data_IF_408298614793
#
_entry.id   IF_408298614793
#
_cell.length_a   1.000
_cell.length_b   1.000
_cell.length_c   1.000
_cell.angle_alpha   90.00
_cell.angle_beta   90.00
_cell.angle_gamma   90.00
#
_symmetry.space_group_name_H-M   'P 1'
#
loop_
_entity.id
_entity.type
_entity.pdbx_description
1 polymer ?
2 non-polymer ?
3 non-polymer ?
4 water ?
#
# COMPACT_ATOMS: atom_id res chain seq x y z
N UNK A 24 -7.09 10.97 -19.66
CA UNK A 24 -7.63 10.45 -20.96
C UNK A 24 -6.44 9.88 -21.75
N UNK A 25 -5.75 10.75 -22.50
CA UNK A 25 -4.83 10.36 -23.56
C UNK A 25 -3.57 9.76 -22.92
N UNK A 26 -3.02 10.51 -21.95
CA UNK A 26 -1.81 10.14 -21.24
C UNK A 26 -2.00 8.87 -20.43
N UNK A 27 -3.20 8.72 -19.85
CA UNK A 27 -3.51 7.56 -19.03
C UNK A 27 -3.42 6.31 -19.90
N UNK A 28 -4.10 6.31 -21.05
CA UNK A 28 -4.07 5.19 -21.99
C UNK A 28 -2.65 4.91 -22.48
N UNK A 29 -1.90 5.97 -22.82
CA UNK A 29 -0.56 5.78 -23.32
C UNK A 29 0.28 5.12 -22.24
N UNK A 30 0.14 5.59 -21.00
CA UNK A 30 0.82 4.98 -19.87
C UNK A 30 0.48 3.49 -19.77
N UNK A 31 -0.81 3.16 -19.89
CA UNK A 31 -1.20 1.76 -19.75
C UNK A 31 -0.68 0.91 -20.92
N UNK A 32 -0.72 1.46 -22.14
CA UNK A 32 -0.22 0.77 -23.33
C UNK A 32 1.26 0.42 -23.17
N UNK A 33 2.06 1.33 -22.60
CA UNK A 33 3.50 1.11 -22.50
C UNK A 33 3.76 0.06 -21.42
N UNK A 34 2.98 0.12 -20.33
CA UNK A 34 3.18 -0.84 -19.27
C UNK A 34 2.82 -2.23 -19.81
N UNK A 35 1.77 -2.31 -20.63
CA UNK A 35 1.34 -3.61 -21.11
C UNK A 35 2.26 -4.16 -22.19
N UNK A 36 2.87 -3.27 -23.00
CA UNK A 36 3.84 -3.72 -23.99
C UNK A 36 5.06 -4.37 -23.35
N UNK A 37 5.50 -3.84 -22.21
CA UNK A 37 6.57 -4.46 -21.45
C UNK A 37 6.22 -5.84 -20.96
N UNK A 38 5.09 -5.98 -20.28
CA UNK A 38 4.71 -7.28 -19.76
C UNK A 38 4.55 -8.29 -20.90
N UNK A 39 4.07 -7.81 -22.07
CA UNK A 39 3.81 -8.69 -23.18
C UNK A 39 5.08 -9.30 -23.76
N UNK A 40 6.24 -8.68 -23.52
CA UNK A 40 7.51 -9.22 -24.01
C UNK A 40 8.05 -10.25 -23.03
N UNK A 41 7.45 -10.38 -21.85
CA UNK A 41 8.10 -11.17 -20.81
C UNK A 41 8.05 -12.66 -21.17
N UNK A 42 7.01 -13.22 -21.85
CA UNK A 42 7.11 -14.60 -22.32
C UNK A 42 8.32 -14.88 -23.21
N UNK A 43 8.70 -13.92 -24.08
CA UNK A 43 9.90 -14.01 -24.90
C UNK A 43 11.17 -14.01 -24.03
N UNK A 44 11.20 -13.19 -22.98
CA UNK A 44 12.33 -13.18 -22.05
C UNK A 44 12.49 -14.57 -21.43
N UNK A 45 11.39 -15.12 -20.93
CA UNK A 45 11.38 -16.40 -20.22
C UNK A 45 11.87 -17.52 -21.16
N UNK A 46 11.47 -17.47 -22.44
CA UNK A 46 11.89 -18.50 -23.38
C UNK A 46 13.40 -18.48 -23.59
N UNK A 47 13.98 -17.29 -23.75
CA UNK A 47 15.43 -17.16 -23.88
C UNK A 47 16.10 -17.70 -22.62
N UNK A 48 15.61 -17.30 -21.44
CA UNK A 48 16.19 -17.78 -20.19
C UNK A 48 16.00 -19.28 -20.03
N UNK A 49 14.87 -19.81 -20.54
CA UNK A 49 14.66 -21.25 -20.45
C UNK A 49 15.69 -21.97 -21.29
N UNK A 50 15.88 -21.51 -22.53
CA UNK A 50 16.90 -22.03 -23.44
C UNK A 50 18.28 -22.10 -22.77
N UNK A 51 18.76 -20.99 -22.20
CA UNK A 51 20.12 -20.93 -21.65
C UNK A 51 20.14 -21.32 -20.18
N UNK A 52 19.08 -22.00 -19.72
CA UNK A 52 19.04 -22.51 -18.37
C UNK A 52 19.37 -21.39 -17.39
N UNK A 53 18.83 -20.18 -17.64
CA UNK A 53 18.99 -19.02 -16.78
C UNK A 53 17.85 -18.99 -15.75
N UNK A 54 18.07 -18.33 -14.59
CA UNK A 54 16.99 -18.08 -13.64
C UNK A 54 16.16 -16.87 -14.06
N UNK A 55 14.91 -16.83 -13.62
CA UNK A 55 14.07 -15.65 -13.83
C UNK A 55 14.81 -14.46 -13.21
N UNK A 56 15.24 -14.61 -11.96
CA UNK A 56 15.78 -13.49 -11.21
C UNK A 56 17.20 -13.14 -11.67
N UNK A 57 17.46 -11.84 -11.81
CA UNK A 57 18.78 -11.31 -12.07
C UNK A 57 18.93 -9.96 -11.38
N UNK A 58 19.57 -9.99 -10.19
CA UNK A 58 19.64 -8.85 -9.29
C UNK A 58 20.52 -7.72 -9.84
N UNK A 59 21.68 -8.05 -10.39
CA UNK A 59 22.47 -7.12 -11.18
C UNK A 59 21.55 -6.19 -11.98
N UNK A 60 20.83 -6.79 -12.94
CA UNK A 60 20.01 -6.07 -13.90
C UNK A 60 18.95 -5.25 -13.15
N UNK A 61 18.39 -5.81 -12.06
CA UNK A 61 17.28 -5.20 -11.36
C UNK A 61 17.71 -3.89 -10.69
N UNK A 62 18.75 -4.00 -9.84
CA UNK A 62 19.49 -2.88 -9.29
C UNK A 62 19.67 -1.78 -10.32
N UNK A 63 20.43 -2.09 -11.38
CA UNK A 63 20.87 -1.14 -12.40
C UNK A 63 19.69 -0.42 -13.04
N UNK A 64 18.63 -1.16 -13.39
CA UNK A 64 17.45 -0.57 -13.98
C UNK A 64 16.76 0.35 -12.97
N UNK A 65 16.80 -0.02 -11.68
CA UNK A 65 16.19 0.82 -10.64
C UNK A 65 17.04 2.06 -10.33
N UNK A 66 18.36 2.01 -10.48
CA UNK A 66 19.15 3.23 -10.36
C UNK A 66 18.87 4.16 -11.54
N UNK A 67 18.97 3.61 -12.76
CA UNK A 67 18.62 4.31 -13.99
C UNK A 67 17.29 5.07 -13.81
N UNK A 68 16.25 4.36 -13.34
CA UNK A 68 14.96 4.97 -13.13
C UNK A 68 15.01 6.05 -12.05
N UNK A 69 15.66 5.78 -10.90
CA UNK A 69 15.66 6.77 -9.82
C UNK A 69 16.28 8.07 -10.32
N UNK A 70 17.40 7.97 -11.04
CA UNK A 70 18.18 9.12 -11.42
C UNK A 70 17.43 9.93 -12.47
N UNK A 71 16.45 9.31 -13.11
CA UNK A 71 15.74 9.90 -14.23
C UNK A 71 14.37 10.39 -13.78
N UNK A 72 14.03 10.28 -12.49
CA UNK A 72 12.71 10.67 -12.04
C UNK A 72 12.77 11.62 -10.84
N UNK A 73 13.79 12.48 -10.70
CA UNK A 73 14.00 13.08 -9.37
C UNK A 73 12.99 14.19 -9.06
N UNK A 74 12.19 14.70 -10.02
CA UNK A 74 11.05 15.54 -9.67
C UNK A 74 9.89 14.75 -9.03
N UNK A 75 9.92 13.43 -9.15
CA UNK A 75 8.87 12.59 -8.59
C UNK A 75 9.32 12.05 -7.25
N UNK A 76 8.36 11.75 -6.41
CA UNK A 76 8.66 11.15 -5.13
C UNK A 76 9.40 9.85 -5.36
N UNK A 77 10.63 9.71 -4.84
CA UNK A 77 11.43 8.53 -5.13
C UNK A 77 10.96 7.23 -4.48
N UNK A 78 10.21 7.31 -3.37
CA UNK A 78 9.61 6.13 -2.76
C UNK A 78 8.49 5.58 -3.64
N UNK A 79 7.53 6.42 -4.02
CA UNK A 79 6.42 6.01 -4.85
C UNK A 79 6.93 5.51 -6.20
N UNK A 80 7.94 6.20 -6.74
CA UNK A 80 8.51 5.81 -8.03
C UNK A 80 9.14 4.42 -7.93
N UNK A 81 9.92 4.16 -6.90
CA UNK A 81 10.56 2.86 -6.76
C UNK A 81 9.53 1.76 -6.49
N UNK A 82 8.44 2.06 -5.76
CA UNK A 82 7.39 1.09 -5.51
C UNK A 82 6.70 0.72 -6.83
N UNK A 83 6.37 1.74 -7.65
CA UNK A 83 5.72 1.53 -8.93
C UNK A 83 6.58 0.66 -9.84
N UNK A 84 7.85 1.03 -10.04
CA UNK A 84 8.67 0.24 -10.95
C UNK A 84 8.99 -1.12 -10.34
N UNK A 85 9.09 -1.18 -9.00
CA UNK A 85 9.26 -2.41 -8.24
C UNK A 85 8.11 -3.42 -8.46
N UNK A 86 6.87 -2.97 -8.44
CA UNK A 86 5.72 -3.84 -8.69
C UNK A 86 5.62 -4.24 -10.16
N UNK A 87 6.11 -3.42 -11.07
CA UNK A 87 6.20 -3.85 -12.46
C UNK A 87 7.17 -5.01 -12.62
N UNK A 88 8.26 -4.96 -11.86
CA UNK A 88 9.24 -6.02 -11.85
C UNK A 88 8.69 -7.31 -11.26
N UNK A 89 7.92 -7.20 -10.17
CA UNK A 89 7.23 -8.35 -9.60
C UNK A 89 6.27 -8.95 -10.62
N UNK A 90 5.43 -8.11 -11.25
CA UNK A 90 4.48 -8.56 -12.23
C UNK A 90 5.22 -9.30 -13.34
N UNK A 91 6.31 -8.71 -13.87
CA UNK A 91 7.08 -9.31 -14.94
C UNK A 91 7.64 -10.67 -14.56
N UNK A 92 8.13 -10.82 -13.34
CA UNK A 92 8.68 -12.11 -12.94
C UNK A 92 7.59 -13.17 -12.71
N UNK A 93 6.42 -12.73 -12.29
CA UNK A 93 5.27 -13.61 -12.17
C UNK A 93 4.87 -14.17 -13.54
N UNK A 94 4.94 -13.35 -14.59
CA UNK A 94 4.60 -13.80 -15.93
C UNK A 94 5.64 -14.80 -16.43
N UNK A 95 6.90 -14.48 -16.17
CA UNK A 95 7.97 -15.38 -16.50
C UNK A 95 7.79 -16.74 -15.83
N UNK A 96 7.44 -16.75 -14.55
CA UNK A 96 7.27 -18.03 -13.86
C UNK A 96 6.09 -18.81 -14.45
N UNK A 97 5.02 -18.14 -14.90
CA UNK A 97 3.91 -18.83 -15.57
C UNK A 97 4.38 -19.52 -16.85
N UNK A 98 5.14 -18.79 -17.67
CA UNK A 98 5.75 -19.38 -18.84
C UNK A 98 6.65 -20.57 -18.46
N UNK A 99 7.50 -20.41 -17.43
CA UNK A 99 8.39 -21.50 -17.01
C UNK A 99 7.59 -22.77 -16.80
N UNK A 100 6.43 -22.66 -16.14
CA UNK A 100 5.54 -23.81 -15.94
C UNK A 100 5.27 -24.53 -17.27
N UNK A 101 4.99 -23.76 -18.33
CA UNK A 101 4.54 -24.33 -19.59
C UNK A 101 5.68 -24.92 -20.42
N UNK A 102 6.93 -24.73 -20.01
CA UNK A 102 8.05 -25.03 -20.88
C UNK A 102 8.69 -26.38 -20.53
N UNK A 103 8.28 -26.97 -19.40
CA UNK A 103 9.05 -27.98 -18.72
C UNK A 103 9.57 -29.06 -19.66
N UNK A 104 8.72 -29.52 -20.58
CA UNK A 104 9.05 -30.69 -21.39
C UNK A 104 9.07 -30.31 -22.87
N UNK A 105 9.48 -29.05 -23.15
CA UNK A 105 9.62 -28.60 -24.53
C UNK A 105 11.08 -28.64 -25.01
N UNK A 106 11.19 -28.60 -26.35
CA UNK A 106 12.42 -28.45 -27.13
C UNK A 106 12.43 -27.04 -27.72
N UNK A 107 12.90 -26.08 -26.93
CA UNK A 107 13.24 -24.75 -27.44
C UNK A 107 14.52 -24.85 -28.27
N UNK A 108 14.55 -24.19 -29.41
CA UNK A 108 15.76 -24.14 -30.22
C UNK A 108 16.12 -22.68 -30.48
N UNK A 109 17.38 -22.45 -30.83
CA UNK A 109 17.82 -21.17 -31.37
C UNK A 109 16.72 -20.50 -32.19
N UNK A 110 16.09 -21.27 -33.08
CA UNK A 110 15.10 -20.75 -34.01
C UNK A 110 13.86 -20.22 -33.28
N UNK A 111 13.61 -20.69 -32.06
CA UNK A 111 12.41 -20.35 -31.29
C UNK A 111 12.61 -19.14 -30.38
N UNK A 112 13.86 -18.68 -30.21
CA UNK A 112 14.18 -17.70 -29.18
C UNK A 112 14.49 -16.36 -29.84
N UNK A 113 14.30 -15.26 -29.09
CA UNK A 113 14.74 -13.91 -29.49
C UNK A 113 15.88 -13.44 -28.57
N UNK A 114 16.83 -12.66 -29.12
CA UNK A 114 18.01 -12.29 -28.35
C UNK A 114 17.63 -11.43 -27.14
N UNK A 115 18.13 -11.82 -25.96
CA UNK A 115 17.79 -11.12 -24.74
C UNK A 115 18.52 -9.77 -24.74
N UNK A 116 19.71 -9.74 -25.33
CA UNK A 116 20.62 -8.63 -25.08
C UNK A 116 20.66 -7.70 -26.29
N UNK A 117 20.23 -8.18 -27.44
CA UNK A 117 20.29 -7.36 -28.63
C UNK A 117 18.91 -6.99 -29.18
N UNK A 118 17.83 -7.52 -28.59
CA UNK A 118 16.50 -7.41 -29.16
C UNK A 118 15.56 -6.97 -28.04
N UNK A 119 15.36 -7.86 -27.07
CA UNK A 119 14.29 -7.73 -26.09
C UNK A 119 14.63 -6.63 -25.08
N UNK A 120 15.87 -6.67 -24.56
CA UNK A 120 16.23 -5.77 -23.49
C UNK A 120 16.34 -4.33 -24.00
N UNK A 121 16.97 -4.04 -25.16
CA UNK A 121 16.85 -2.74 -25.80
C UNK A 121 15.40 -2.23 -25.91
N UNK A 122 14.49 -3.15 -26.24
CA UNK A 122 13.09 -2.78 -26.43
C UNK A 122 12.49 -2.41 -25.07
N UNK A 123 12.86 -3.18 -24.05
CA UNK A 123 12.34 -2.97 -22.71
C UNK A 123 12.88 -1.65 -22.14
N UNK A 124 14.14 -1.34 -22.47
CA UNK A 124 14.78 -0.11 -22.05
C UNK A 124 14.11 1.10 -22.70
N UNK A 125 13.85 1.02 -23.99
CA UNK A 125 13.15 2.09 -24.67
C UNK A 125 11.78 2.32 -24.03
N UNK A 126 11.06 1.24 -23.74
CA UNK A 126 9.70 1.34 -23.19
C UNK A 126 9.78 1.95 -21.79
N UNK A 127 10.73 1.53 -20.95
CA UNK A 127 10.88 2.11 -19.63
C UNK A 127 11.08 3.63 -19.69
N UNK A 128 11.86 4.09 -20.67
CA UNK A 128 12.19 5.51 -20.80
C UNK A 128 10.95 6.24 -21.29
N UNK A 129 10.16 5.59 -22.15
CA UNK A 129 8.92 6.20 -22.63
C UNK A 129 7.89 6.28 -21.49
N UNK A 130 7.92 5.31 -20.56
CA UNK A 130 7.06 5.39 -19.36
C UNK A 130 7.47 6.56 -18.47
N UNK A 131 8.78 6.72 -18.21
CA UNK A 131 9.24 7.90 -17.48
C UNK A 131 8.76 9.19 -18.15
N UNK A 132 8.87 9.32 -19.46
CA UNK A 132 8.45 10.53 -20.16
C UNK A 132 6.97 10.82 -19.97
N UNK A 133 6.15 9.77 -20.08
CA UNK A 133 4.72 9.87 -19.82
C UNK A 133 4.41 10.19 -18.36
N UNK A 134 5.15 9.62 -17.39
CA UNK A 134 4.99 10.01 -16.01
C UNK A 134 5.18 11.51 -15.82
N UNK A 135 6.30 12.04 -16.32
CA UNK A 135 6.61 13.45 -16.09
C UNK A 135 5.51 14.27 -16.75
N UNK A 136 5.04 13.86 -17.91
CA UNK A 136 4.07 14.66 -18.64
C UNK A 136 2.76 14.72 -17.87
N UNK A 137 2.31 13.54 -17.43
CA UNK A 137 1.08 13.40 -16.68
C UNK A 137 1.17 14.16 -15.37
N UNK A 138 2.36 14.14 -14.76
CA UNK A 138 2.60 14.80 -13.50
C UNK A 138 2.45 16.32 -13.61
N UNK A 139 2.93 16.89 -14.73
CA UNK A 139 2.81 18.32 -14.99
C UNK A 139 1.42 18.70 -15.52
N UNK A 140 0.68 17.81 -16.17
CA UNK A 140 -0.61 18.23 -16.73
C UNK A 140 -1.80 17.82 -15.87
N UNK A 141 -1.58 17.24 -14.68
CA UNK A 141 -2.67 16.78 -13.84
C UNK A 141 -3.58 15.73 -14.51
N UNK A 142 -3.01 14.87 -15.37
CA UNK A 142 -3.76 13.74 -15.91
C UNK A 142 -4.52 13.02 -14.78
N UNK A 143 -5.86 12.86 -14.89
CA UNK A 143 -6.62 12.09 -13.90
C UNK A 143 -6.59 10.60 -14.23
N UNK A 144 -6.74 9.74 -13.23
CA UNK A 144 -6.63 8.30 -13.42
C UNK A 144 -8.00 7.68 -13.16
N UNK A 145 -8.37 6.64 -13.90
CA UNK A 145 -9.64 5.96 -13.67
C UNK A 145 -9.38 4.47 -13.46
N UNK A 146 -9.80 3.95 -12.30
CA UNK A 146 -9.53 2.57 -11.91
C UNK A 146 -10.22 1.59 -12.85
N UNK A 147 -11.38 1.98 -13.40
CA UNK A 147 -12.12 1.13 -14.32
C UNK A 147 -11.33 0.95 -15.62
N UNK A 148 -10.73 2.04 -16.12
CA UNK A 148 -9.87 1.98 -17.29
C UNK A 148 -8.66 1.06 -17.04
N UNK A 149 -7.98 1.27 -15.93
CA UNK A 149 -6.87 0.39 -15.59
C UNK A 149 -7.31 -1.06 -15.58
N UNK A 150 -8.42 -1.35 -14.90
CA UNK A 150 -8.92 -2.70 -14.72
C UNK A 150 -9.18 -3.35 -16.08
N UNK A 151 -9.84 -2.58 -16.96
CA UNK A 151 -10.17 -3.06 -18.30
C UNK A 151 -8.89 -3.36 -19.08
N UNK A 152 -7.91 -2.46 -18.98
CA UNK A 152 -6.68 -2.59 -19.71
C UNK A 152 -5.86 -3.83 -19.31
N UNK A 153 -5.81 -4.18 -18.02
CA UNK A 153 -4.87 -5.21 -17.55
C UNK A 153 -5.57 -6.53 -17.23
N UNK A 154 -6.86 -6.60 -17.57
CA UNK A 154 -7.76 -7.68 -17.16
C UNK A 154 -7.27 -9.02 -17.69
N UNK A 155 -6.66 -9.03 -18.88
CA UNK A 155 -6.22 -10.28 -19.47
C UNK A 155 -4.92 -10.78 -18.84
N UNK A 156 -4.18 -9.97 -18.06
CA UNK A 156 -2.95 -10.46 -17.45
C UNK A 156 -3.21 -11.30 -16.20
N UNK A 157 -2.28 -12.22 -15.95
CA UNK A 157 -2.49 -13.38 -15.11
C UNK A 157 -1.88 -13.11 -13.73
N UNK A 158 -2.42 -12.09 -13.03
CA UNK A 158 -1.69 -11.36 -12.00
C UNK A 158 -2.54 -11.26 -10.74
N UNK A 159 -1.91 -11.51 -9.59
CA UNK A 159 -2.72 -11.61 -8.39
C UNK A 159 -3.21 -10.21 -8.05
N UNK A 160 -4.40 -10.13 -7.42
CA UNK A 160 -5.12 -8.87 -7.22
C UNK A 160 -4.37 -7.76 -6.48
N UNK A 161 -3.52 -8.14 -5.55
CA UNK A 161 -2.72 -7.21 -4.76
C UNK A 161 -1.70 -6.48 -5.63
N UNK A 162 -0.99 -7.24 -6.46
CA UNK A 162 -0.08 -6.67 -7.46
C UNK A 162 -0.81 -5.73 -8.42
N UNK A 163 -1.97 -6.12 -8.97
CA UNK A 163 -2.73 -5.21 -9.82
C UNK A 163 -3.14 -3.94 -9.06
N UNK A 164 -3.58 -4.11 -7.81
CA UNK A 164 -3.96 -3.00 -6.96
C UNK A 164 -2.74 -2.09 -6.71
N UNK A 165 -1.63 -2.70 -6.33
CA UNK A 165 -0.37 -2.00 -6.10
C UNK A 165 0.08 -1.12 -7.28
N UNK A 166 0.00 -1.68 -8.48
CA UNK A 166 0.37 -0.93 -9.67
C UNK A 166 -0.48 0.33 -9.76
N UNK A 167 -1.80 0.21 -9.61
CA UNK A 167 -2.67 1.39 -9.75
C UNK A 167 -2.42 2.41 -8.64
N UNK A 168 -2.36 1.96 -7.37
CA UNK A 168 -2.28 2.87 -6.23
C UNK A 168 -0.94 3.62 -6.20
N UNK A 169 0.14 2.90 -6.51
CA UNK A 169 1.46 3.49 -6.61
C UNK A 169 1.53 4.47 -7.76
N UNK A 170 0.90 4.16 -8.90
CA UNK A 170 0.91 5.10 -10.01
C UNK A 170 0.15 6.38 -9.61
N UNK A 171 -1.01 6.21 -8.96
CA UNK A 171 -1.72 7.33 -8.36
C UNK A 171 -0.84 8.20 -7.47
N UNK A 172 -0.03 7.60 -6.58
CA UNK A 172 0.71 8.41 -5.63
C UNK A 172 1.87 9.16 -6.32
N UNK A 173 2.51 8.53 -7.30
CA UNK A 173 3.58 9.13 -8.10
C UNK A 173 3.06 10.40 -8.75
N UNK A 174 1.81 10.36 -9.22
CA UNK A 174 1.30 11.43 -10.05
C UNK A 174 0.64 12.50 -9.20
N UNK A 175 0.69 12.36 -7.86
CA UNK A 175 0.17 13.38 -6.94
C UNK A 175 1.27 14.37 -6.54
N UNK A 176 1.22 15.65 -7.01
CA UNK A 176 2.23 16.65 -6.67
C UNK A 176 2.20 17.09 -5.19
N UNK A 181 1.35 25.42 1.44
CA UNK A 181 2.50 24.88 2.17
C UNK A 181 2.74 25.60 3.50
N UNK A 182 2.82 24.83 4.59
CA UNK A 182 2.95 25.39 5.93
C UNK A 182 4.43 25.55 6.28
N UNK A 183 4.70 26.40 7.30
CA UNK A 183 6.00 26.60 7.89
C UNK A 183 6.05 25.91 9.26
N UNK A 184 5.74 24.62 9.27
CA UNK A 184 5.60 23.90 10.51
C UNK A 184 6.97 23.68 11.15
N UNK A 185 7.99 23.33 10.36
CA UNK A 185 9.28 23.02 10.94
C UNK A 185 9.85 24.28 11.61
N UNK A 186 9.66 25.43 10.96
CA UNK A 186 10.14 26.71 11.48
C UNK A 186 9.58 26.93 12.89
N UNK A 187 8.26 26.74 13.05
CA UNK A 187 7.61 26.87 14.35
C UNK A 187 8.15 25.85 15.35
N UNK A 188 8.38 24.60 14.94
CA UNK A 188 8.81 23.57 15.89
C UNK A 188 10.18 23.89 16.44
N UNK A 189 11.00 24.45 15.55
CA UNK A 189 12.37 24.76 15.89
C UNK A 189 12.39 25.83 16.98
N UNK A 190 11.35 26.67 17.01
CA UNK A 190 11.21 27.70 18.04
C UNK A 190 10.61 27.14 19.31
N UNK A 191 9.43 26.49 19.22
CA UNK A 191 8.72 26.09 20.42
C UNK A 191 9.07 24.68 20.93
N UNK A 192 9.69 23.81 20.10
CA UNK A 192 10.14 22.49 20.49
C UNK A 192 9.00 21.61 20.99
N UNK A 193 7.75 21.83 20.52
CA UNK A 193 6.57 21.18 21.07
C UNK A 193 5.83 20.48 19.94
N UNK A 194 5.95 19.17 19.87
CA UNK A 194 5.40 18.45 18.72
C UNK A 194 3.99 17.98 19.06
N UNK A 195 2.98 18.49 18.34
CA UNK A 195 1.60 18.05 18.51
C UNK A 195 1.35 16.84 17.62
N UNK A 196 1.08 15.69 18.24
CA UNK A 196 0.90 14.43 17.52
C UNK A 196 -0.54 13.95 17.62
N UNK A 197 -1.20 13.80 16.49
CA UNK A 197 -2.57 13.30 16.43
C UNK A 197 -2.62 11.78 16.51
N UNK A 198 -3.50 11.26 17.38
CA UNK A 198 -3.67 9.83 17.53
C UNK A 198 -5.16 9.56 17.71
N UNK A 199 -5.59 8.37 17.25
CA UNK A 199 -6.98 7.92 17.33
C UNK A 199 -7.18 7.07 18.59
N UNK A 200 -6.13 6.35 19.02
CA UNK A 200 -6.23 5.43 20.16
C UNK A 200 -7.34 4.41 19.99
N UNK A 201 -7.68 4.07 18.75
CA UNK A 201 -8.74 3.09 18.49
C UNK A 201 -8.28 1.99 17.54
N UNK A 202 -6.97 1.88 17.31
CA UNK A 202 -6.42 0.90 16.38
C UNK A 202 -5.22 0.18 17.01
N UNK A 203 -5.49 -0.85 17.84
CA UNK A 203 -4.46 -1.80 18.27
C UNK A 203 -4.02 -2.64 17.06
N UNK A 204 -2.71 -2.79 16.72
CA UNK A 204 -1.54 -2.48 17.56
C UNK A 204 -0.82 -1.12 17.39
N UNK A 205 -1.37 -0.21 16.57
CA UNK A 205 -0.73 1.05 16.25
C UNK A 205 -0.90 2.09 17.35
N UNK A 206 -2.15 2.41 17.71
CA UNK A 206 -2.43 3.28 18.85
C UNK A 206 -3.68 2.80 19.60
N UNK A 207 -3.55 2.65 20.92
CA UNK A 207 -4.64 2.17 21.77
C UNK A 207 -4.33 2.54 23.23
N UNK A 208 -5.26 2.23 24.14
CA UNK A 208 -5.00 2.36 25.57
C UNK A 208 -4.81 0.99 26.19
N UNK A 209 -3.78 0.85 27.04
CA UNK A 209 -3.49 -0.37 27.77
C UNK A 209 -4.44 -0.43 28.97
N UNK A 210 -4.36 -1.50 29.78
CA UNK A 210 -5.35 -1.80 30.80
C UNK A 210 -5.16 -0.89 32.02
N UNK A 211 -4.01 -0.22 32.12
CA UNK A 211 -3.91 0.93 33.00
C UNK A 211 -4.51 2.19 32.38
N UNK A 212 -4.66 2.25 31.06
CA UNK A 212 -5.33 3.36 30.39
C UNK A 212 -4.36 4.36 29.75
N UNK A 213 -3.06 4.05 29.83
CA UNK A 213 -2.00 4.79 29.16
C UNK A 213 -2.08 4.55 27.64
N UNK A 214 -1.80 5.60 26.84
CA UNK A 214 -1.48 5.42 25.43
C UNK A 214 -0.46 4.33 25.22
N UNK A 215 -0.70 3.44 24.24
CA UNK A 215 0.24 2.39 23.88
C UNK A 215 0.21 2.11 22.37
N UNK A 216 1.29 1.51 21.87
CA UNK A 216 1.33 0.90 20.55
C UNK A 216 2.56 1.28 19.75
N UNK A 217 2.65 0.70 18.55
CA UNK A 217 3.75 0.92 17.64
C UNK A 217 3.98 2.41 17.47
N UNK A 218 2.89 3.14 17.22
CA UNK A 218 2.98 4.52 16.76
C UNK A 218 3.29 5.47 17.92
N UNK A 219 2.89 5.11 19.15
CA UNK A 219 3.34 5.83 20.34
C UNK A 219 4.86 5.74 20.47
N UNK A 220 5.44 4.56 20.24
CA UNK A 220 6.88 4.40 20.39
C UNK A 220 7.60 5.11 19.25
N UNK A 221 7.06 5.07 18.02
CA UNK A 221 7.70 5.71 16.89
C UNK A 221 7.70 7.22 17.09
N UNK A 222 6.58 7.77 17.57
CA UNK A 222 6.48 9.21 17.76
C UNK A 222 7.42 9.64 18.88
N UNK A 223 7.52 8.84 19.93
CA UNK A 223 8.43 9.11 21.04
C UNK A 223 9.86 9.17 20.53
N UNK A 224 10.23 8.27 19.62
CA UNK A 224 11.60 8.22 19.12
C UNK A 224 11.87 9.38 18.15
N UNK A 225 10.87 9.75 17.36
CA UNK A 225 11.00 10.90 16.49
C UNK A 225 11.23 12.18 17.30
N UNK A 226 10.45 12.35 18.39
CA UNK A 226 10.54 13.56 19.20
C UNK A 226 11.91 13.66 19.85
N UNK A 227 12.34 12.54 20.44
CA UNK A 227 13.63 12.42 21.06
C UNK A 227 14.74 12.80 20.07
N UNK A 228 14.66 12.33 18.81
CA UNK A 228 15.71 12.63 17.84
C UNK A 228 15.84 14.14 17.62
N UNK A 229 14.72 14.87 17.58
CA UNK A 229 14.65 16.28 17.24
C UNK A 229 14.71 17.15 18.51
N UNK A 230 14.71 16.55 19.70
CA UNK A 230 14.70 17.34 20.94
C UNK A 230 13.36 18.06 21.14
N UNK A 231 12.25 17.42 20.75
CA UNK A 231 10.91 17.94 20.98
C UNK A 231 10.22 17.22 22.14
N UNK A 232 9.32 17.94 22.80
CA UNK A 232 8.37 17.28 23.69
C UNK A 232 7.06 17.09 22.92
N UNK A 233 6.34 16.05 23.27
CA UNK A 233 5.12 15.72 22.55
C UNK A 233 3.90 16.26 23.32
N UNK A 234 2.99 16.92 22.60
CA UNK A 234 1.60 17.07 23.02
C UNK A 234 0.70 16.10 22.23
N UNK A 235 0.01 15.21 22.92
CA UNK A 235 -0.82 14.23 22.25
C UNK A 235 -2.16 14.90 21.96
N UNK A 236 -2.62 14.74 20.73
CA UNK A 236 -3.90 15.32 20.32
C UNK A 236 -4.83 14.22 19.84
N UNK A 237 -5.99 14.03 20.50
CA UNK A 237 -6.93 13.01 20.07
C UNK A 237 -7.59 13.41 18.76
N UNK A 238 -7.58 12.52 17.76
CA UNK A 238 -8.33 12.68 16.52
C UNK A 238 -9.14 11.40 16.27
N UNK A 239 -9.84 11.37 15.13
CA UNK A 239 -10.66 10.23 14.74
C UNK A 239 -10.61 10.01 13.23
N UNK A 240 -10.97 8.80 12.79
CA UNK A 240 -11.03 8.55 11.36
C UNK A 240 -11.99 9.51 10.68
N UNK A 241 -13.22 9.78 11.20
CA UNK A 241 -14.09 10.77 10.57
C UNK A 241 -13.60 12.22 10.55
N UNK A 242 -12.76 12.63 11.48
CA UNK A 242 -12.32 14.03 11.58
C UNK A 242 -10.82 14.21 11.26
N UNK A 243 -10.15 13.17 10.78
CA UNK A 243 -8.70 13.20 10.54
C UNK A 243 -8.28 14.37 9.66
N UNK A 244 -8.85 14.44 8.47
CA UNK A 244 -8.44 15.47 7.53
C UNK A 244 -8.95 16.86 7.93
N UNK A 245 -10.15 17.01 8.51
CA UNK A 245 -10.56 18.33 8.96
C UNK A 245 -9.64 18.83 10.09
N UNK A 246 -9.28 17.91 11.01
CA UNK A 246 -8.34 18.17 12.08
C UNK A 246 -6.99 18.61 11.50
N UNK A 247 -6.52 17.93 10.44
CA UNK A 247 -5.23 18.26 9.83
C UNK A 247 -5.30 19.64 9.17
N UNK A 248 -6.42 19.90 8.45
CA UNK A 248 -6.67 21.16 7.74
C UNK A 248 -6.77 22.34 8.72
N UNK A 249 -7.33 22.11 9.91
CA UNK A 249 -7.37 23.11 10.97
C UNK A 249 -6.07 23.19 11.78
N UNK A 250 -5.04 22.44 11.39
CA UNK A 250 -3.73 22.54 11.98
C UNK A 250 -3.82 22.22 13.47
N UNK A 251 -4.63 21.24 13.86
CA UNK A 251 -4.73 20.89 15.27
C UNK A 251 -3.57 19.99 15.69
N UNK A 252 -2.80 19.51 14.72
CA UNK A 252 -1.61 18.73 15.03
C UNK A 252 -0.57 18.95 13.93
N UNK A 253 0.69 18.58 14.23
CA UNK A 253 1.81 18.77 13.33
C UNK A 253 1.93 17.58 12.40
N UNK A 254 1.85 16.40 13.02
CA UNK A 254 1.87 15.08 12.41
C UNK A 254 0.75 14.25 13.07
N UNK A 255 0.40 13.11 12.45
CA UNK A 255 -0.46 12.12 13.06
C UNK A 255 0.04 10.71 12.73
N UNK A 256 -0.16 9.80 13.68
CA UNK A 256 0.16 8.39 13.52
C UNK A 256 -0.99 7.63 14.17
N UNK A 257 -1.56 6.63 13.47
CA UNK A 257 -2.39 5.58 14.07
C UNK A 257 -2.69 4.52 13.01
N UNK A 258 -1.60 3.96 12.47
CA UNK A 258 -1.75 3.05 11.34
C UNK A 258 -2.45 3.74 10.17
N UNK A 259 -2.04 4.96 9.83
CA UNK A 259 -2.75 5.73 8.79
C UNK A 259 -2.28 5.31 7.41
N UNK A 260 -3.21 4.86 6.55
CA UNK A 260 -2.83 4.40 5.21
C UNK A 260 -2.43 5.61 4.35
N UNK A 261 -1.39 5.42 3.56
CA UNK A 261 -0.93 6.37 2.56
C UNK A 261 -1.87 6.28 1.36
N UNK A 262 -2.58 7.37 1.05
CA UNK A 262 -3.50 7.37 -0.06
C UNK A 262 -3.39 8.68 -0.84
N UNK A 263 -3.69 8.63 -2.15
CA UNK A 263 -3.62 9.82 -2.98
C UNK A 263 -4.67 10.85 -2.50
N UNK A 264 -5.83 10.39 -2.02
CA UNK A 264 -6.87 11.29 -1.55
C UNK A 264 -6.39 12.09 -0.33
N UNK A 265 -5.64 11.46 0.59
CA UNK A 265 -5.14 12.11 1.79
C UNK A 265 -3.96 13.04 1.47
N UNK A 266 -3.29 12.80 0.34
CA UNK A 266 -2.24 13.71 -0.12
C UNK A 266 -2.80 14.83 -1.00
N UNK A 267 -4.12 14.96 -1.11
CA UNK A 267 -4.75 16.18 -1.61
C UNK A 267 -4.17 17.42 -0.94
N UNK A 268 -4.19 17.44 0.40
CA UNK A 268 -3.74 18.64 1.11
C UNK A 268 -2.73 18.35 2.21
N UNK A 269 -2.40 17.09 2.50
CA UNK A 269 -1.38 16.78 3.49
C UNK A 269 -0.26 16.06 2.77
N UNK A 270 0.82 15.74 3.52
CA UNK A 270 1.93 14.91 3.04
C UNK A 270 2.09 13.69 3.94
N UNK A 271 2.88 12.71 3.46
CA UNK A 271 3.24 11.53 4.23
C UNK A 271 4.75 11.38 4.33
N UNK A 272 5.19 10.74 5.43
CA UNK A 272 6.49 10.10 5.51
C UNK A 272 6.65 8.91 4.56
N UNK A 273 7.89 8.50 4.34
CA UNK A 273 8.18 7.15 3.91
C UNK A 273 7.29 6.15 4.67
N UNK A 274 6.92 5.03 4.01
CA UNK A 274 6.15 3.97 4.64
C UNK A 274 6.92 3.18 5.69
N UNK A 275 6.23 2.72 6.74
CA UNK A 275 6.86 1.89 7.75
C UNK A 275 6.18 0.52 7.85
N UNK A 276 5.14 0.30 7.06
CA UNK A 276 4.49 -1.00 6.98
C UNK A 276 3.86 -1.18 5.62
N UNK A 277 3.90 -2.42 5.09
CA UNK A 277 3.27 -2.77 3.83
C UNK A 277 2.34 -3.95 4.04
N UNK A 278 1.13 -3.87 3.51
CA UNK A 278 0.18 -4.97 3.60
C UNK A 278 -0.99 -4.74 2.66
N UNK A 279 -2.19 -4.99 3.16
CA UNK A 279 -3.43 -4.62 2.48
C UNK A 279 -4.63 -5.28 3.17
N UNK A 280 -5.79 -5.08 2.56
CA UNK A 280 -7.06 -5.37 3.18
C UNK A 280 -7.39 -6.85 3.00
N UNK A 281 -7.99 -7.45 4.04
CA UNK A 281 -8.55 -8.78 3.96
C UNK A 281 -9.90 -8.73 4.65
N UNK A 282 -10.47 -9.91 4.99
CA UNK A 282 -11.70 -10.01 5.72
C UNK A 282 -11.49 -10.91 6.94
N UNK A 283 -12.25 -10.55 7.97
CA UNK A 283 -12.45 -11.31 9.18
C UNK A 283 -13.95 -11.53 9.45
N UNK A 284 -14.22 -12.74 9.94
CA UNK A 284 -15.53 -13.07 10.47
C UNK A 284 -15.38 -14.33 11.31
N UNK A 285 -16.50 -15.01 11.55
CA UNK A 285 -16.52 -16.16 12.44
C UNK A 285 -15.89 -17.39 11.77
N UNK A 286 -15.07 -18.13 12.51
CA UNK A 286 -14.62 -19.45 12.13
C UNK A 286 -15.75 -20.39 11.69
N UNK A 287 -16.91 -20.28 12.34
CA UNK A 287 -18.04 -21.13 12.00
C UNK A 287 -18.65 -20.73 10.65
N UNK A 288 -18.13 -19.66 10.03
CA UNK A 288 -18.69 -19.07 8.82
C UNK A 288 -17.74 -19.27 7.64
N UNK A 289 -16.51 -19.74 7.92
CA UNK A 289 -15.42 -19.58 6.96
C UNK A 289 -15.76 -20.27 5.64
N UNK A 290 -16.35 -21.48 5.69
CA UNK A 290 -16.54 -22.25 4.47
C UNK A 290 -17.60 -21.59 3.59
N UNK A 291 -18.39 -20.66 4.15
CA UNK A 291 -19.32 -19.86 3.35
C UNK A 291 -18.83 -18.45 3.05
N UNK A 292 -17.61 -18.08 3.48
CA UNK A 292 -17.16 -16.70 3.33
C UNK A 292 -15.68 -16.61 2.95
N UNK A 293 -15.11 -17.61 2.26
CA UNK A 293 -13.65 -17.69 2.17
C UNK A 293 -13.12 -17.21 0.82
N UNK A 294 -13.95 -16.43 0.14
CA UNK A 294 -13.71 -15.88 -1.17
C UNK A 294 -14.48 -14.56 -1.25
N UNK A 295 -14.01 -13.58 -2.00
CA UNK A 295 -14.76 -12.36 -2.15
C UNK A 295 -16.12 -12.64 -2.81
N UNK A 296 -16.19 -13.61 -3.72
CA UNK A 296 -17.46 -13.93 -4.35
C UNK A 296 -18.48 -14.49 -3.33
N UNK A 297 -18.03 -15.25 -2.35
CA UNK A 297 -18.90 -15.76 -1.30
C UNK A 297 -19.29 -14.66 -0.31
N UNK A 298 -18.38 -13.72 -0.03
CA UNK A 298 -18.67 -12.66 0.91
C UNK A 298 -19.70 -11.72 0.30
N UNK A 299 -19.54 -11.34 -0.97
CA UNK A 299 -20.38 -10.31 -1.56
C UNK A 299 -21.66 -10.92 -2.12
N UNK A 300 -22.55 -11.31 -1.20
CA UNK A 300 -23.91 -11.71 -1.51
C UNK A 300 -24.88 -10.98 -0.58
N UNK A 301 -26.16 -10.94 -0.95
CA UNK A 301 -27.08 -10.04 -0.26
C UNK A 301 -27.40 -10.54 1.17
N UNK A 302 -27.37 -11.86 1.37
CA UNK A 302 -27.36 -12.52 2.67
C UNK A 302 -26.36 -11.91 3.67
N UNK A 303 -25.16 -11.54 3.20
CA UNK A 303 -24.03 -11.22 4.05
C UNK A 303 -24.17 -9.78 4.60
N UNK A 304 -24.01 -9.66 5.94
CA UNK A 304 -23.98 -8.37 6.62
C UNK A 304 -22.55 -7.98 6.88
N UNK A 305 -22.16 -6.92 6.18
CA UNK A 305 -20.86 -6.29 6.35
C UNK A 305 -20.93 -5.18 7.38
N UNK A 306 -19.92 -5.13 8.25
CA UNK A 306 -19.82 -4.04 9.20
C UNK A 306 -18.49 -3.33 8.97
N UNK A 307 -18.47 -2.01 9.20
CA UNK A 307 -17.25 -1.28 8.96
C UNK A 307 -17.22 -0.03 9.84
N UNK A 308 -16.01 0.45 10.17
CA UNK A 308 -15.87 1.68 10.96
C UNK A 308 -15.86 2.87 10.00
N UNK A 309 -16.43 4.04 10.40
CA UNK A 309 -16.59 5.16 9.49
C UNK A 309 -15.29 5.90 9.16
N UNK A 310 -15.18 6.32 7.91
CA UNK A 310 -14.48 7.57 7.62
C UNK A 310 -13.07 7.39 7.08
N UNK A 311 -12.60 6.14 7.00
CA UNK A 311 -11.26 5.85 6.51
C UNK A 311 -11.25 4.88 5.31
N UNK A 312 -10.12 4.22 5.08
CA UNK A 312 -9.93 3.35 3.92
C UNK A 312 -10.76 2.05 4.03
N UNK A 313 -11.14 1.61 5.23
CA UNK A 313 -12.01 0.43 5.32
C UNK A 313 -13.34 0.77 4.67
N UNK A 314 -13.95 1.88 5.07
CA UNK A 314 -15.21 2.30 4.47
C UNK A 314 -15.04 2.50 2.97
N UNK A 315 -14.00 3.20 2.50
CA UNK A 315 -13.89 3.49 1.08
C UNK A 315 -13.65 2.22 0.25
N UNK A 316 -13.02 1.19 0.84
CA UNK A 316 -12.92 -0.09 0.19
C UNK A 316 -14.27 -0.79 0.03
N UNK A 317 -15.05 -0.95 1.12
CA UNK A 317 -16.24 -1.78 1.04
C UNK A 317 -17.26 -1.10 0.14
N UNK A 318 -17.34 0.24 0.16
CA UNK A 318 -18.27 0.93 -0.73
C UNK A 318 -17.90 0.77 -2.19
N UNK A 319 -16.60 0.61 -2.51
CA UNK A 319 -16.19 0.47 -3.90
C UNK A 319 -16.15 -0.98 -4.37
N UNK A 320 -15.89 -1.96 -3.47
CA UNK A 320 -15.59 -3.30 -3.93
C UNK A 320 -16.84 -4.20 -3.93
N UNK A 321 -17.85 -3.88 -3.11
CA UNK A 321 -19.01 -4.75 -2.92
C UNK A 321 -20.15 -4.21 -3.76
N UNK A 322 -20.98 -5.09 -4.33
CA UNK A 322 -22.16 -4.66 -5.07
C UNK A 322 -23.44 -5.25 -4.47
N UNK A 323 -23.32 -6.30 -3.64
CA UNK A 323 -24.50 -7.05 -3.23
C UNK A 323 -24.72 -7.01 -1.71
N UNK A 324 -23.64 -7.19 -0.95
CA UNK A 324 -23.77 -7.33 0.51
C UNK A 324 -24.30 -6.04 1.11
N UNK A 325 -24.99 -6.15 2.25
CA UNK A 325 -25.46 -4.97 2.97
C UNK A 325 -24.30 -4.43 3.83
N UNK A 326 -24.15 -3.10 3.87
CA UNK A 326 -23.15 -2.46 4.71
C UNK A 326 -23.87 -1.74 5.85
N UNK A 327 -23.30 -1.90 7.05
CA UNK A 327 -23.63 -1.09 8.22
C UNK A 327 -22.37 -0.36 8.72
N UNK A 328 -22.48 0.95 9.01
CA UNK A 328 -21.36 1.69 9.55
C UNK A 328 -21.49 1.73 11.07
N UNK A 329 -20.57 1.07 11.79
CA UNK A 329 -20.54 0.98 13.23
C UNK A 329 -19.70 2.10 13.84
N UNK A 330 -20.19 2.84 14.84
CA UNK A 330 -19.45 4.03 15.32
C UNK A 330 -18.06 3.84 15.94
N UNK A 331 -17.77 2.73 16.64
CA UNK A 331 -16.61 2.66 17.54
C UNK A 331 -15.70 1.50 17.15
N UNK A 332 -14.50 1.79 16.58
CA UNK A 332 -13.59 0.77 16.09
C UNK A 332 -13.15 -0.14 17.25
N UNK A 333 -13.41 0.27 18.49
CA UNK A 333 -12.96 -0.55 19.60
C UNK A 333 -13.93 -1.69 19.83
N UNK A 334 -15.22 -1.53 19.50
CA UNK A 334 -16.18 -2.59 19.84
C UNK A 334 -16.75 -3.30 18.60
N UNK A 335 -16.22 -2.99 17.41
CA UNK A 335 -16.78 -3.50 16.16
C UNK A 335 -16.64 -5.03 16.06
N UNK A 336 -15.56 -5.60 16.62
CA UNK A 336 -15.26 -7.01 16.42
C UNK A 336 -16.22 -7.85 17.24
N UNK A 337 -16.69 -7.26 18.34
CA UNK A 337 -17.69 -7.91 19.19
C UNK A 337 -18.97 -8.15 18.41
N UNK A 338 -19.28 -7.29 17.44
CA UNK A 338 -20.42 -7.50 16.59
C UNK A 338 -20.31 -8.80 15.76
N UNK A 339 -19.10 -9.15 15.31
CA UNK A 339 -18.87 -10.38 14.54
C UNK A 339 -18.99 -11.56 15.49
N UNK A 340 -18.44 -11.42 16.70
CA UNK A 340 -18.49 -12.52 17.64
C UNK A 340 -19.96 -12.81 17.99
N UNK A 341 -20.75 -11.74 18.17
CA UNK A 341 -22.10 -11.82 18.72
C UNK A 341 -23.11 -12.23 17.65
N UNK A 342 -22.69 -12.17 16.39
CA UNK A 342 -23.52 -12.67 15.31
C UNK A 342 -24.44 -11.60 14.75
N UNK A 343 -24.19 -10.30 15.05
CA UNK A 343 -25.02 -9.24 14.50
C UNK A 343 -24.53 -8.76 13.14
N UNK A 344 -23.31 -9.13 12.77
CA UNK A 344 -22.82 -8.98 11.40
C UNK A 344 -21.93 -10.16 11.07
N UNK A 345 -21.61 -10.30 9.77
CA UNK A 345 -20.99 -11.54 9.29
C UNK A 345 -19.51 -11.35 8.89
N UNK A 346 -19.12 -10.16 8.41
CA UNK A 346 -17.75 -9.92 7.99
C UNK A 346 -17.38 -8.45 8.11
N UNK A 347 -16.08 -8.21 8.22
CA UNK A 347 -15.51 -6.85 8.14
C UNK A 347 -14.26 -6.95 7.29
N UNK A 348 -14.15 -6.03 6.34
CA UNK A 348 -12.90 -5.78 5.64
C UNK A 348 -12.08 -4.78 6.46
N UNK A 349 -10.83 -5.16 6.73
CA UNK A 349 -9.87 -4.30 7.39
C UNK A 349 -8.45 -4.71 7.00
N UNK A 350 -7.44 -3.95 7.50
CA UNK A 350 -6.05 -4.24 7.21
C UNK A 350 -5.71 -5.64 7.72
N UNK A 351 -4.90 -6.35 6.93
CA UNK A 351 -4.37 -7.64 7.27
C UNK A 351 -3.74 -7.68 8.67
N UNK A 352 -2.99 -6.67 9.07
CA UNK A 352 -2.38 -6.69 10.39
C UNK A 352 -3.47 -6.67 11.48
N UNK A 353 -4.55 -5.92 11.28
CA UNK A 353 -5.61 -5.85 12.26
C UNK A 353 -6.41 -7.15 12.34
N UNK A 354 -6.77 -7.71 11.19
CA UNK A 354 -7.49 -8.98 11.10
C UNK A 354 -6.74 -10.10 11.82
N UNK A 355 -5.44 -10.20 11.62
CA UNK A 355 -4.63 -11.27 12.20
C UNK A 355 -4.55 -11.05 13.71
N UNK A 356 -4.44 -9.80 14.19
CA UNK A 356 -4.45 -9.50 15.61
C UNK A 356 -5.79 -9.87 16.24
N UNK A 357 -6.90 -9.53 15.56
CA UNK A 357 -8.23 -9.74 16.14
C UNK A 357 -8.62 -11.22 16.12
N UNK A 358 -8.17 -11.98 15.10
CA UNK A 358 -8.33 -13.44 14.97
C UNK A 358 -7.51 -14.20 16.03
N UNK A 359 -6.41 -13.62 16.49
CA UNK A 359 -5.68 -14.15 17.64
C UNK A 359 -6.36 -13.84 18.98
N UNK A 360 -6.83 -12.60 19.13
CA UNK A 360 -7.49 -12.12 20.32
C UNK A 360 -8.82 -12.86 20.54
N UNK A 361 -9.62 -13.11 19.48
CA UNK A 361 -10.95 -13.70 19.62
C UNK A 361 -10.95 -15.16 19.14
N UNK A 362 -11.07 -16.16 20.05
CA UNK A 362 -11.28 -17.56 19.63
C UNK A 362 -12.28 -17.76 18.50
N UNK A 363 -13.42 -17.09 18.57
CA UNK A 363 -14.46 -17.34 17.57
C UNK A 363 -14.15 -16.71 16.19
N UNK A 364 -13.13 -15.84 16.09
CA UNK A 364 -12.89 -15.16 14.81
C UNK A 364 -11.71 -15.71 14.03
N UNK A 365 -11.80 -15.57 12.69
CA UNK A 365 -10.88 -16.16 11.75
C UNK A 365 -10.66 -15.16 10.63
N UNK A 366 -9.42 -15.09 10.08
CA UNK A 366 -9.22 -14.48 8.77
C UNK A 366 -9.86 -15.35 7.71
N UNK A 367 -10.71 -14.73 6.86
CA UNK A 367 -11.56 -15.41 5.92
C UNK A 367 -10.87 -15.72 4.59
N UNK A 368 -9.98 -14.82 4.13
CA UNK A 368 -9.38 -14.94 2.80
C UNK A 368 -7.94 -15.46 2.88
N UNK A 369 -7.48 -16.15 1.80
CA UNK A 369 -6.17 -16.78 1.79
C UNK A 369 -5.07 -15.72 1.73
N UNK A 370 -5.34 -14.61 1.03
CA UNK A 370 -4.39 -13.52 0.99
C UNK A 370 -5.11 -12.18 0.77
N UNK A 371 -4.46 -11.04 1.10
CA UNK A 371 -5.08 -9.73 1.00
C UNK A 371 -5.41 -9.42 -0.45
N UNK A 372 -6.39 -8.57 -0.65
CA UNK A 372 -6.92 -8.22 -1.94
C UNK A 372 -6.33 -6.91 -2.46
N UNK A 373 -5.74 -6.11 -1.57
CA UNK A 373 -5.27 -4.76 -1.92
C UNK A 373 -3.80 -4.63 -1.54
N UNK A 374 -3.19 -3.56 -2.06
CA UNK A 374 -1.87 -3.11 -1.63
C UNK A 374 -2.02 -1.78 -0.89
N UNK A 375 -1.46 -1.70 0.31
CA UNK A 375 -1.56 -0.45 1.05
C UNK A 375 -0.38 -0.38 2.02
N UNK A 376 0.16 0.85 2.23
CA UNK A 376 1.24 1.07 3.15
C UNK A 376 0.84 2.08 4.23
N UNK A 377 1.45 1.99 5.39
CA UNK A 377 1.24 2.93 6.46
C UNK A 377 2.35 3.95 6.48
N UNK A 378 1.98 5.17 6.84
CA UNK A 378 2.95 6.23 6.98
C UNK A 378 2.55 7.30 8.00
N UNK A 379 3.51 8.14 8.35
CA UNK A 379 3.21 9.28 9.19
C UNK A 379 2.53 10.35 8.36
N UNK A 380 1.34 10.80 8.79
CA UNK A 380 0.71 12.00 8.22
C UNK A 380 1.37 13.27 8.74
N UNK A 381 1.64 14.21 7.79
CA UNK A 381 2.41 15.44 8.02
C UNK A 381 1.63 16.64 7.49
N UNK A 382 1.67 17.77 8.20
CA UNK A 382 1.34 19.05 7.59
C UNK A 382 2.22 19.20 6.36
N UNK A 383 1.73 19.88 5.30
CA UNK A 383 2.50 19.96 4.05
C UNK A 383 3.68 20.94 4.05
N UNK A 384 4.73 20.59 4.83
CA UNK A 384 5.97 21.33 4.87
C UNK A 384 7.08 20.45 4.30
N UNK A 385 7.57 20.76 3.07
CA UNK A 385 8.64 19.99 2.46
C UNK A 385 9.81 19.68 3.38
N UNK A 386 10.19 20.68 4.17
CA UNK A 386 11.41 20.58 4.95
C UNK A 386 11.15 19.65 6.12
N UNK A 387 9.91 19.65 6.63
CA UNK A 387 9.48 18.73 7.68
C UNK A 387 9.58 17.27 7.19
N UNK A 388 9.03 17.04 5.99
CA UNK A 388 9.01 15.73 5.35
C UNK A 388 10.43 15.23 5.13
N UNK A 389 11.29 16.11 4.56
CA UNK A 389 12.69 15.78 4.36
C UNK A 389 13.34 15.30 5.65
N UNK A 390 13.15 16.01 6.77
CA UNK A 390 13.86 15.64 7.98
C UNK A 390 13.31 14.34 8.55
N UNK A 391 11.98 14.23 8.44
CA UNK A 391 11.34 13.08 9.07
C UNK A 391 11.78 11.80 8.36
N UNK A 392 11.78 11.82 7.02
CA UNK A 392 12.20 10.67 6.23
C UNK A 392 13.65 10.26 6.47
N UNK A 393 14.55 11.25 6.47
CA UNK A 393 15.95 10.99 6.81
C UNK A 393 16.00 10.18 8.10
N UNK A 394 15.24 10.61 9.13
CA UNK A 394 15.23 9.91 10.40
C UNK A 394 14.64 8.51 10.25
N UNK A 395 13.48 8.43 9.59
CA UNK A 395 12.66 7.22 9.59
C UNK A 395 13.38 6.12 8.82
N UNK A 396 13.89 6.46 7.64
CA UNK A 396 14.58 5.46 6.80
C UNK A 396 15.77 4.91 7.58
N UNK A 397 16.45 5.78 8.33
CA UNK A 397 17.60 5.34 9.09
C UNK A 397 17.15 4.47 10.23
N UNK A 398 16.03 4.85 10.84
CA UNK A 398 15.55 4.16 12.03
C UNK A 398 15.16 2.73 11.64
N UNK A 399 14.50 2.59 10.48
CA UNK A 399 13.97 1.30 10.00
C UNK A 399 15.11 0.35 9.61
N UNK A 400 16.17 0.90 9.00
CA UNK A 400 17.43 0.19 8.72
C UNK A 400 18.03 -0.48 9.96
N UNK A 401 17.73 0.02 11.17
CA UNK A 401 18.60 -0.21 12.30
C UNK A 401 17.96 -1.13 13.35
N UNK A 402 16.71 -0.84 13.70
CA UNK A 402 15.90 -1.80 14.44
C UNK A 402 15.28 -2.71 13.40
N UNK A 403 14.65 -3.80 13.85
CA UNK A 403 13.45 -4.27 13.20
C UNK A 403 12.24 -3.65 13.90
N UNK A 404 11.47 -2.88 13.12
CA UNK A 404 10.04 -2.75 13.32
C UNK A 404 9.49 -4.08 13.79
N UNK A 405 9.97 -5.19 13.21
CA UNK A 405 9.38 -6.49 13.46
C UNK A 405 9.17 -6.68 14.97
N UNK A 406 10.16 -6.24 15.78
CA UNK A 406 10.20 -6.47 17.20
C UNK A 406 9.27 -5.54 17.97
N UNK A 407 9.31 -4.24 17.63
CA UNK A 407 8.24 -3.33 18.00
C UNK A 407 6.87 -3.86 17.59
N UNK A 408 6.73 -4.33 16.35
CA UNK A 408 5.46 -4.90 15.90
C UNK A 408 5.08 -6.07 16.82
N UNK A 409 6.01 -6.96 17.11
CA UNK A 409 5.74 -8.17 17.90
C UNK A 409 5.40 -7.88 19.37
N UNK A 410 5.93 -6.79 19.91
CA UNK A 410 5.68 -6.40 21.30
C UNK A 410 4.21 -6.05 21.48
N UNK A 411 3.57 -5.51 20.44
CA UNK A 411 2.16 -5.15 20.52
C UNK A 411 1.28 -6.21 19.87
N UNK A 412 1.75 -7.47 19.83
CA UNK A 412 0.89 -8.60 19.56
C UNK A 412 0.95 -9.08 18.11
N UNK A 413 1.92 -8.63 17.29
CA UNK A 413 1.84 -8.91 15.87
C UNK A 413 2.81 -10.03 15.52
N UNK A 414 2.32 -11.28 15.47
CA UNK A 414 3.06 -12.44 14.96
C UNK A 414 3.87 -12.07 13.72
N UNK A 415 5.22 -12.10 13.82
CA UNK A 415 6.07 -11.71 12.68
C UNK A 415 6.17 -12.75 11.57
N UNK A 416 5.09 -13.51 11.32
CA UNK A 416 4.62 -13.77 9.97
C UNK A 416 3.47 -12.81 9.65
#
# INVERSE_FOLDING_TARGET
MRKPRHITALLFCLLTSLTSVADNHSEQTLYQLMSERLALMPEVAKYKWHHNLPIEDLAREAMVLERTVSRTTVLDPIHTKTFFGLQMTAAKAIQANVFQSLTNTDVVASDVRSLNDDLRPKLTLLGDQIIEQLLISYQNGTPLNRAHFDAHFAHFELNPQIKDGLFKSLELVLTPPNLDPRDTLARLEKDKTLRVGVTLDYEPFSYQDNEGNRAGIDIELATALAKEFGYRIVWVKTSWPTLMADAEDNLFDIALSGISITAQRQHRMMFSAPYHTGGKTAIGRCSSVDELNTLALIDRAETRIIVNPGGTNERFVRSALTNASIRIHPDNRTIFNELVSGTADAMFTDSIEAQLQATKHPSLCVLLDQPLTFQQKGILLQPDPELKKRIDTWLLDYLSSHDVSALFSKHGVDPDLEHHHHHH
#
